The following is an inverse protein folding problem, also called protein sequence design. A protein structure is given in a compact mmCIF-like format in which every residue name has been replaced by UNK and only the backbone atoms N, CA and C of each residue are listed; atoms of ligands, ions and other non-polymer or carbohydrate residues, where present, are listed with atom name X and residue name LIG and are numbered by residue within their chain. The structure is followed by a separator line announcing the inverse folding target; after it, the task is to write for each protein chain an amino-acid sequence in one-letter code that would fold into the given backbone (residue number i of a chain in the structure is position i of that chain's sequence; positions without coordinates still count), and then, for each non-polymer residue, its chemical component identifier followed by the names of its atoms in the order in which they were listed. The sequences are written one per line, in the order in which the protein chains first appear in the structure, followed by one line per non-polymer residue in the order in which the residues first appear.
data_IF_196437678002
#
_entry.id   IF_196437678002
#
_cell.length_a   1.000
_cell.length_b   1.000
_cell.length_c   1.000
_cell.angle_alpha   90.00
_cell.angle_beta   90.00
_cell.angle_gamma   90.00
#
_symmetry.space_group_name_H-M   'P 1'
#
loop_
_entity.id
_entity.type
_entity.pdbx_description
1 polymer ?
#
# COMPACT_ATOMS: atom_id res chain seq x y z
N UNK A 1 16.35 -14.32 6.15
CA UNK A 1 15.87 -13.67 5.10
C UNK A 1 16.31 -12.44 5.41
N UNK A 2 16.43 -11.61 4.54
CA UNK A 2 17.08 -10.08 4.21
C UNK A 2 15.51 -9.61 4.16
N UNK A 3 15.69 -8.30 4.78
CA UNK A 3 14.44 -7.75 4.93
C UNK A 3 14.66 -6.85 3.31
N UNK A 4 13.23 -6.59 2.85
CA UNK A 4 13.55 -5.61 1.38
C UNK A 4 13.48 -3.89 2.54
N UNK A 5 14.35 -2.94 1.98
CA UNK A 5 15.11 -2.19 2.13
C UNK A 5 13.82 -0.85 1.89
N UNK A 6 13.29 -0.66 2.62
CA UNK A 6 12.35 0.69 2.47
C UNK A 6 12.50 1.77 2.92
N UNK A 7 12.30 3.15 2.48
CA UNK A 7 12.27 4.29 3.05
C UNK A 7 10.58 4.48 4.09
N UNK A 8 11.01 4.47 5.34
CA UNK A 8 9.82 4.52 6.09
C UNK A 8 9.33 6.05 5.91
N UNK A 9 7.83 6.17 6.31
CA UNK A 9 6.87 7.08 6.25
C UNK A 9 7.00 8.42 7.01
N UNK A 10 7.98 7.82 8.24
CA UNK A 10 8.45 9.28 8.83
C UNK A 10 9.67 10.02 8.77
N UNK A 11 10.55 9.08 7.60
CA UNK A 11 11.80 9.38 7.04
C UNK A 11 11.83 9.89 5.99
N UNK A 12 10.47 10.02 5.30
CA UNK A 12 10.53 10.83 4.08
C UNK A 12 10.84 12.26 4.06
N UNK A 13 11.26 12.81 3.24
CA UNK A 13 11.44 14.33 3.33
C UNK A 13 11.39 14.46 2.22
N UNK A 14 11.29 16.02 1.62
CA UNK A 14 11.60 16.37 0.76
C UNK A 14 10.39 16.35 -0.51
N UNK A 15 10.39 16.19 -1.79
CA UNK A 15 9.90 15.27 -3.19
C UNK A 15 8.95 14.11 -2.42
N UNK A 16 9.97 12.98 -2.01
CA UNK A 16 9.13 11.46 -1.49
C UNK A 16 8.30 11.91 -0.17
N UNK A 17 8.09 12.92 0.71
CA UNK A 17 7.09 13.38 1.65
C UNK A 17 5.88 13.58 1.13
N UNK A 18 6.17 14.43 -0.32
CA UNK A 18 5.20 14.95 -1.17
C UNK A 18 3.81 13.62 -2.01
N UNK A 19 4.79 12.87 -2.47
CA UNK A 19 4.44 11.98 -3.22
C UNK A 19 3.72 10.72 -2.25
N UNK A 20 4.21 10.43 -1.08
CA UNK A 20 3.79 9.41 -0.11
C UNK A 20 2.56 10.10 0.18
N UNK A 21 2.39 11.69 0.66
CA UNK A 21 0.72 12.36 0.73
C UNK A 21 -0.60 12.32 -0.55
N UNK A 22 0.51 12.46 -1.57
CA UNK A 22 -0.16 11.75 -2.97
C UNK A 22 -0.96 10.60 -2.96
N UNK A 23 -0.06 9.72 -3.08
CA UNK A 23 0.13 8.50 -2.98
C UNK A 23 -1.14 7.81 -1.85
N UNK A 24 -1.60 8.71 -0.63
CA UNK A 24 -2.09 8.36 -0.11
C UNK A 24 -4.18 8.55 -0.38
N UNK A 25 -3.51 10.25 -0.55
CA UNK A 25 -4.59 10.67 -1.32
C UNK A 25 -5.38 9.95 -2.79
N UNK A 26 -4.72 9.66 -3.75
CA UNK A 26 -4.84 8.71 -4.67
C UNK A 26 -5.28 7.41 -4.75
N UNK A 27 -4.59 6.62 -4.38
CA UNK A 27 -4.96 5.25 -3.51
C UNK A 27 -5.78 4.82 -2.52
N UNK A 28 -6.02 6.45 -2.27
CA UNK A 28 -7.61 5.95 -0.73
C UNK A 28 -6.99 5.24 0.22
N UNK A 29 -5.85 5.08 0.53
CA UNK A 29 -5.22 4.11 1.76
C UNK A 29 -4.77 5.07 2.98
N UNK A 30 -4.91 4.68 3.99
CA UNK A 30 -3.96 6.01 5.18
C UNK A 30 -2.40 5.26 5.59
N UNK A 31 -1.91 4.60 4.35
CA UNK A 31 -0.51 4.15 4.27
C UNK A 31 -0.03 4.54 3.09
N UNK A 32 1.18 4.06 3.17
CA UNK A 32 2.32 3.94 1.67
C UNK A 32 2.59 2.81 2.09
N UNK A 33 1.87 1.96 0.85
CA UNK A 33 2.33 0.81 0.77
C UNK A 33 3.93 0.12 0.41
N UNK A 34 4.53 -1.16 0.41
CA UNK A 34 5.98 -1.22 0.99
C UNK A 34 6.58 -0.70 -0.21
N UNK A 35 5.65 -1.06 -1.88
CA UNK A 35 6.08 -1.11 -3.29
C UNK A 35 6.33 -0.29 -3.46
N UNK A 36 6.17 1.47 -2.84
CA UNK A 36 6.73 3.06 -2.96
C UNK A 36 7.85 2.94 -1.60
N UNK A 37 7.55 2.59 -0.55
CA UNK A 37 8.64 2.49 0.15
C UNK A 37 10.16 1.88 -0.49
N UNK A 38 9.74 0.74 -0.75
CA UNK A 38 10.87 0.20 -1.53
C UNK A 38 11.97 1.16 -2.74
N UNK A 39 10.79 1.40 -3.74
CA UNK A 39 10.59 2.54 -4.88
C UNK A 39 11.81 3.67 -4.28
N UNK A 40 11.65 4.24 -2.94
CA UNK A 40 12.02 5.88 -2.55
C UNK A 40 13.27 5.78 -2.00
N UNK A 41 13.65 4.30 -2.00
CA UNK A 41 15.72 3.74 -1.69
C UNK A 41 16.43 4.48 -2.92
N UNK A 42 15.83 4.47 -3.65
CA UNK A 42 16.53 4.52 -4.83
C UNK A 42 16.15 5.83 -5.67
N UNK A 43 17.41 6.72 -5.74
CA UNK A 43 17.85 7.91 -6.00
C UNK A 43 17.06 8.48 -7.40
N UNK A 44 15.70 9.40 -7.05
CA UNK A 44 14.76 9.99 -8.22
C UNK A 44 14.21 8.58 -8.73
N UNK A 45 13.90 7.32 -8.44
CA UNK A 45 13.21 6.40 -9.00
C UNK A 45 11.66 7.00 -8.68
N UNK A 46 11.48 7.20 -7.33
CA UNK A 46 9.74 7.31 -7.12
C UNK A 46 9.71 8.43 -7.57
N UNK A 47 10.11 9.39 -7.88
CA UNK A 47 10.01 11.19 -8.39
C UNK A 47 10.05 10.39 -9.80
N UNK A 48 10.46 9.47 -10.55
CA UNK A 48 10.67 9.70 -12.13
C UNK A 48 9.23 8.98 -12.32
N UNK A 49 8.80 7.46 -11.74
CA UNK A 49 7.96 7.24 -12.21
C UNK A 49 6.44 7.80 -11.59
N UNK A 50 6.26 8.33 -10.16
CA UNK A 50 5.20 9.29 -9.98
C UNK A 50 5.53 10.43 -10.96
N UNK A 51 5.77 11.45 -11.41
CA UNK A 51 5.86 12.14 -12.70
C UNK A 51 5.01 11.38 -13.83
N UNK A 52 5.34 10.27 -14.01
CA UNK A 52 4.86 9.79 -15.53
C UNK A 52 3.32 9.10 -15.11
N UNK A 53 3.29 8.48 -13.53
CA UNK A 53 1.91 8.42 -13.88
C UNK A 53 0.66 9.66 -12.74
N UNK A 54 1.06 10.48 -12.20
CA UNK A 54 0.07 11.08 -11.67
C UNK A 54 -0.72 11.78 -12.55
N UNK A 55 -0.75 12.34 -13.69
CA UNK A 55 -1.61 12.13 -14.45
C UNK A 55 -2.86 11.69 -14.44
N UNK A 56 -2.63 10.04 -14.40
CA UNK A 56 -3.83 9.15 -14.87
C UNK A 56 -4.29 9.23 -13.30
N UNK A 57 -3.47 9.26 -12.23
CA UNK A 57 -4.50 9.74 -11.24
C UNK A 57 -5.16 10.50 -10.71
N UNK A 58 -4.52 12.03 -11.30
CA UNK A 58 -5.38 13.15 -11.34
C UNK A 58 -6.64 13.05 -11.77
N UNK A 59 -6.68 12.62 -12.89
CA UNK A 59 -7.77 12.30 -14.13
C UNK A 59 -8.71 11.49 -13.79
N UNK A 60 -8.66 10.52 -12.54
CA UNK A 60 -9.16 9.12 -12.12
C UNK A 60 -9.28 7.85 -12.90
N UNK A 61 -8.31 8.32 -14.13
CA UNK A 61 -8.35 6.58 -14.83
C UNK A 61 -7.50 5.51 -14.47
N UNK A 62 -6.77 5.90 -13.54
CA UNK A 62 -6.25 4.65 -12.89
C UNK A 62 -7.28 3.74 -12.25
N UNK A 63 -8.07 4.60 -11.08
CA UNK A 63 -8.89 4.35 -10.24
C UNK A 63 -10.29 3.84 -10.79
N UNK A 64 -10.45 4.56 -11.85
CA UNK A 64 -11.79 3.75 -12.56
C UNK A 64 -11.29 2.73 -13.34
N UNK A 65 -10.31 2.52 -14.11
CA UNK A 65 -9.67 1.14 -14.77
C UNK A 65 -9.51 0.02 -13.60
N UNK A 66 -9.19 0.78 -12.89
CA UNK A 66 -8.55 -0.40 -11.95
C UNK A 66 -9.94 -0.96 -10.71
N UNK A 67 -10.75 -0.48 -10.53
CA UNK A 67 -12.43 -0.58 -10.29
C UNK A 67 -13.38 -1.63 -11.02
N UNK A 68 -12.83 -0.92 -12.65
CA UNK A 68 -13.30 -2.12 -13.66
C UNK A 68 -13.14 -3.60 -13.26
N UNK A 69 -11.93 -3.86 -13.11
CA UNK A 69 -11.28 -4.77 -13.43
C UNK A 69 -11.92 -6.03 -11.58
N UNK A 70 -12.11 -5.21 -10.63
CA UNK A 70 -12.96 -5.86 -9.44
C UNK A 70 -13.94 -6.46 -9.89
N UNK A 71 -13.76 -7.89 -9.81
CA UNK A 71 -15.12 -8.93 -9.71
C UNK A 71 -14.74 -9.20 -8.53
N UNK A 72 -16.39 -9.03 -7.71
CA UNK A 72 -16.78 -9.15 -6.33
C UNK A 72 -17.75 -10.29 -6.60
N UNK A 73 -18.05 -10.80 -7.95
CA UNK A 73 -19.43 -11.66 -7.93
C UNK A 73 -18.98 -13.24 -7.26
N UNK A 74 -17.81 -13.31 -7.68
CA UNK A 74 -17.33 -14.82 -7.21
C UNK A 74 -16.96 -14.54 -5.60
N UNK A 75 -16.85 -13.98 -5.21
CA UNK A 75 -15.95 -13.92 -3.83
C UNK A 75 -17.17 -14.27 -2.91
N UNK A 76 -16.71 -15.27 -1.86
CA UNK A 76 -17.25 -15.96 -0.63
C UNK A 76 -17.11 -15.16 0.48
N UNK A 77 -17.90 -14.67 1.60
CA UNK A 77 -17.66 -14.74 2.50
C UNK A 77 -16.27 -15.23 3.40
N UNK A 78 -15.68 -14.74 3.65
CA UNK A 78 -14.49 -15.09 4.25
C UNK A 78 -15.17 -15.99 6.04
N UNK A 79 -14.37 -16.92 5.90
CA UNK A 79 -15.27 -17.83 7.15
C UNK A 79 -14.47 -17.40 8.22
N UNK A 80 -15.14 -16.92 9.30
CA UNK A 80 -14.23 -16.31 10.83
C UNK A 80 -13.45 -17.76 11.09
N UNK A 81 -12.01 -17.18 11.48
CA UNK A 81 -11.31 -17.70 12.51
C UNK A 81 -11.70 -17.99 13.45
N UNK A 82 -11.71 -19.16 13.92
CA UNK A 82 -11.96 -19.83 15.56
C UNK A 82 -10.95 -19.18 16.65
N UNK A 83 -11.58 -19.62 17.94
CA UNK A 83 -10.42 -19.52 19.06
C UNK A 83 -8.85 -20.44 18.56
N UNK A 84 -9.49 -21.31 18.43
CA UNK A 84 -8.82 -22.37 17.95
C UNK A 84 -7.47 -22.37 17.05
N UNK A 85 -8.51 -21.53 15.72
CA UNK A 85 -7.81 -21.64 14.33
C UNK A 85 -6.50 -20.06 14.82
N UNK A 86 -6.98 -19.13 15.46
CA UNK A 86 -6.03 -17.95 16.20
C UNK A 86 -4.98 -18.93 16.86
N UNK A 87 -5.08 -19.90 18.04
CA UNK A 87 -3.70 -20.67 18.64
C UNK A 87 -3.07 -21.21 17.83
N UNK A 88 -3.58 -22.20 16.99
CA UNK A 88 -2.95 -22.72 15.83
C UNK A 88 -1.77 -21.78 15.22
N UNK A 89 -2.67 -20.71 14.92
CA UNK A 89 -1.55 -19.50 13.78
C UNK A 89 -0.55 -18.60 14.97
N UNK A 90 -1.05 -19.44 16.34
CA UNK A 90 0.31 -18.27 17.70
C UNK A 90 -0.26 -16.39 17.11
N UNK A 91 -1.28 -16.47 16.68
CA UNK A 91 -1.86 -14.81 16.90
C UNK A 91 -3.22 -14.05 17.57
N UNK A 92 -3.58 -15.13 18.67
CA UNK A 92 -3.87 -15.42 19.69
C UNK A 92 -3.87 -14.50 21.02
N UNK A 93 -2.47 -14.03 21.03
CA UNK A 93 -1.63 -13.37 22.08
C UNK A 93 -0.66 -12.29 21.98
N UNK A 94 -1.79 -11.30 20.66
CA UNK A 94 -1.13 -10.13 20.13
C UNK A 94 -2.01 -8.99 21.61
N UNK A 95 -0.86 -8.47 22.23
CA UNK A 95 -1.28 -7.28 23.10
C UNK A 95 -2.13 -6.21 21.95
N UNK A 96 -2.67 -5.93 22.45
CA UNK A 96 -3.54 -4.29 21.93
C UNK A 96 -2.01 -3.27 22.61
N UNK A 97 -1.45 -2.87 21.63
CA UNK A 97 -0.93 -1.47 21.81
C UNK A 97 -1.33 -0.06 21.95
#
# INVERSE_FOLDING_TARGET
MDRMRELSEADARGSVAKIYEEIRKYYAAPYVSSLFRHLATYPGLLEWIWNITLPAFETGLMQNTGWKHVDVSGLKPLTPLSKEDLAAMKIDCVEKN
#
